data_IF_218870593853
#
_entry.id   IF_218870593853
#
_cell.length_a   1.000
_cell.length_b   1.000
_cell.length_c   1.000
_cell.angle_alpha   90.00
_cell.angle_beta   90.00
_cell.angle_gamma   90.00
#
_symmetry.space_group_name_H-M   'P 1'
#
loop_
_entity.id
_entity.type
_entity.pdbx_description
1 polymer ?
#
# COMPACT_ATOMS: atom_id res chain seq x y z
N UNK A 1 7.45 5.34 17.28
CA UNK A 1 7.31 6.30 16.56
C UNK A 1 8.53 6.57 15.33
N UNK A 2 9.43 6.43 15.18
CA UNK A 2 10.78 6.95 13.96
C UNK A 2 10.35 5.87 13.36
N UNK A 3 10.77 4.76 13.61
CA UNK A 3 10.53 3.40 12.34
C UNK A 3 9.13 3.79 11.60
N UNK A 4 8.20 4.28 11.89
CA UNK A 4 6.58 4.53 11.13
C UNK A 4 6.95 5.28 9.98
N UNK A 5 7.09 6.37 10.28
CA UNK A 5 7.74 7.77 9.69
C UNK A 5 8.62 7.42 8.34
N UNK A 6 9.31 6.18 8.82
CA UNK A 6 10.69 5.68 7.93
C UNK A 6 9.67 4.65 6.56
N UNK A 7 8.89 3.68 6.82
CA UNK A 7 8.08 3.39 6.14
C UNK A 7 7.32 3.96 5.04
N UNK A 8 6.67 5.52 5.28
CA UNK A 8 6.26 6.65 4.21
C UNK A 8 7.46 6.93 3.63
N UNK A 9 8.32 7.45 4.00
CA UNK A 9 9.80 7.36 2.95
C UNK A 9 10.20 6.95 2.06
N UNK A 10 9.99 5.77 2.75
CA UNK A 10 10.55 4.90 1.46
C UNK A 10 9.69 4.28 0.73
N UNK A 11 8.38 4.61 0.77
CA UNK A 11 7.48 4.09 -0.36
C UNK A 11 7.55 4.76 -1.69
N UNK A 12 8.21 5.71 -1.82
CA UNK A 12 8.50 6.32 -3.47
C UNK A 12 9.68 5.42 -3.67
N UNK A 13 10.37 4.84 -3.05
CA UNK A 13 11.96 4.54 -3.56
C UNK A 13 11.43 2.92 -3.71
N UNK A 14 10.67 2.53 -3.11
CA UNK A 14 10.17 1.14 -2.85
C UNK A 14 9.70 0.94 -4.36
N UNK A 15 8.07 1.89 -4.61
CA UNK A 15 7.82 2.05 -5.87
C UNK A 15 8.69 2.14 -6.96
N UNK A 16 9.47 3.02 -7.18
CA UNK A 16 10.23 3.61 -8.75
C UNK A 16 11.07 1.90 -8.49
N UNK A 17 11.10 1.31 -7.60
CA UNK A 17 12.10 0.19 -7.67
C UNK A 17 11.59 -1.37 -8.37
N UNK A 18 9.80 -1.21 -8.12
CA UNK A 18 8.90 -2.12 -8.18
C UNK A 18 8.85 -2.00 -10.23
N UNK A 19 8.49 -0.35 -9.98
CA UNK A 19 8.40 -0.01 -11.64
C UNK A 19 9.63 -0.24 -12.43
N UNK A 20 10.95 -0.46 -11.74
CA UNK A 20 11.84 -0.74 -12.30
C UNK A 20 12.17 -2.85 -12.92
N UNK A 21 11.76 -2.96 -11.42
CA UNK A 21 11.84 -4.56 -11.39
C UNK A 21 10.54 -5.09 -12.79
N UNK A 22 9.25 -4.81 -12.78
CA UNK A 22 8.43 -4.85 -13.42
C UNK A 22 8.97 -4.65 -15.34
N UNK A 23 9.58 -3.49 -15.61
CA UNK A 23 10.19 -3.07 -16.76
C UNK A 23 11.95 -4.44 -16.85
N UNK A 24 12.21 -4.68 -16.24
CA UNK A 24 13.28 -5.47 -16.09
C UNK A 24 13.04 -7.05 -16.44
N UNK A 25 11.27 -7.51 -16.00
CA UNK A 25 10.66 -8.46 -16.11
C UNK A 25 10.10 -8.58 -17.17
N UNK A 26 9.92 -7.85 -18.55
CA UNK A 26 9.54 -7.63 -19.80
C UNK A 26 10.47 -8.00 -20.95
N UNK A 27 11.88 -8.07 -19.92
CA UNK A 27 13.25 -8.21 -21.12
C UNK A 27 12.72 -9.50 -22.12
N UNK A 28 13.11 -9.81 -23.34
CA UNK A 28 13.19 -10.55 -24.02
C UNK A 28 13.97 -11.76 -24.04
N UNK A 29 15.15 -11.50 -22.97
CA UNK A 29 16.53 -11.98 -22.99
C UNK A 29 16.50 -12.49 -21.94
N UNK A 30 15.55 -12.75 -20.62
CA UNK A 30 15.56 -13.25 -19.05
C UNK A 30 15.64 -14.66 -19.44
N UNK A 31 16.25 -15.59 -18.74
CA UNK A 31 16.76 -17.19 -18.42
C UNK A 31 15.27 -17.34 -17.80
N UNK A 32 14.99 -18.22 -17.05
CA UNK A 32 13.86 -19.10 -16.57
C UNK A 32 14.23 -18.50 -14.39
N UNK A 33 15.11 -18.75 -14.66
CA UNK A 33 16.16 -18.45 -13.02
C UNK A 33 16.08 -17.01 -12.87
N UNK A 34 16.30 -15.97 -13.55
CA UNK A 34 16.53 -14.87 -13.67
C UNK A 34 15.21 -14.00 -13.77
N UNK A 35 14.19 -14.69 -14.59
CA UNK A 35 13.07 -14.11 -14.32
C UNK A 35 12.16 -14.33 -12.74
N UNK A 36 12.23 -15.94 -12.23
CA UNK A 36 12.15 -16.19 -10.97
C UNK A 36 12.83 -15.00 -10.04
N UNK A 37 14.23 -14.98 -10.19
CA UNK A 37 14.93 -14.26 -9.10
C UNK A 37 14.53 -12.97 -9.31
N UNK A 38 13.83 -11.95 -10.11
CA UNK A 38 13.29 -11.02 -10.24
C UNK A 38 11.84 -10.86 -9.84
N UNK A 39 10.81 -11.96 -10.05
CA UNK A 39 9.58 -11.96 -9.74
C UNK A 39 9.57 -11.93 -7.77
N UNK A 40 10.74 -12.60 -7.38
CA UNK A 40 10.92 -12.37 -5.60
C UNK A 40 10.86 -11.11 -5.47
N UNK A 41 12.10 -10.24 -6.05
CA UNK A 41 12.32 -9.30 -5.56
C UNK A 41 11.19 -8.66 -5.85
N UNK A 42 10.39 -8.37 -6.95
CA UNK A 42 9.12 -7.38 -6.91
C UNK A 42 8.13 -7.86 -5.99
N UNK A 43 8.20 -8.67 -5.97
CA UNK A 43 7.36 -9.38 -4.96
C UNK A 43 7.42 -8.91 -3.16
N UNK A 44 8.46 -8.72 -2.80
CA UNK A 44 9.08 -8.51 -1.40
C UNK A 44 9.33 -6.51 -1.64
N UNK A 45 9.06 -6.02 -2.89
CA UNK A 45 9.47 -4.66 -3.08
C UNK A 45 7.56 -4.58 -2.39
N UNK A 46 6.94 -5.17 -3.81
CA UNK A 46 5.44 -5.25 -3.67
C UNK A 46 4.67 -5.01 -1.90
N UNK A 47 5.26 -5.66 -1.00
CA UNK A 47 4.82 -6.12 0.17
C UNK A 47 5.24 -4.70 1.43
N UNK A 48 6.28 -4.42 0.60
CA UNK A 48 6.76 -2.81 1.53
C UNK A 48 5.85 -1.87 1.70
N UNK A 49 5.64 -2.07 0.16
CA UNK A 49 4.67 -0.54 -0.33
C UNK A 49 2.91 -1.02 0.28
N UNK A 50 3.06 -2.24 -0.05
CA UNK A 50 1.70 -2.25 0.63
C UNK A 50 1.37 -1.75 2.40
N UNK A 51 2.70 -2.60 2.92
CA UNK A 51 2.52 -1.91 4.44
C UNK A 51 2.83 -0.57 4.66
N UNK A 52 3.70 -0.03 3.68
CA UNK A 52 3.40 1.33 3.66
C UNK A 52 1.49 2.11 3.35
N UNK A 53 1.34 2.20 2.85
CA UNK A 53 -0.11 2.63 1.94
C UNK A 53 -1.23 1.79 3.34
N UNK A 54 -0.99 0.87 3.85
CA UNK A 54 -1.64 0.52 4.91
C UNK A 54 -1.89 1.39 6.54
N UNK A 55 -0.61 1.24 7.01
CA UNK A 55 0.44 2.96 7.54
C UNK A 55 -0.23 4.06 7.13
N UNK A 56 -0.44 4.53 6.07
CA UNK A 56 -1.07 5.77 5.61
C UNK A 56 -2.24 6.11 6.25
N UNK A 57 -3.39 4.55 5.56
CA UNK A 57 -4.47 4.30 5.75
C UNK A 57 -4.77 4.65 7.17
N UNK A 58 -4.75 4.16 8.26
CA UNK A 58 -4.69 3.56 9.51
C UNK A 58 -4.43 5.13 10.17
N UNK A 59 -3.54 5.83 9.89
CA UNK A 59 -2.98 7.20 10.22
C UNK A 59 -4.63 8.10 9.70
N UNK A 60 -4.52 8.12 8.17
CA UNK A 60 -5.59 9.08 8.11
C UNK A 60 -6.98 8.74 8.61
N UNK A 61 -6.95 7.78 9.17
CA UNK A 61 -8.25 7.38 9.81
C UNK A 61 -8.31 8.03 11.28
N UNK A 62 -7.85 7.48 12.09
CA UNK A 62 -7.51 8.06 13.39
C UNK A 62 -7.47 9.86 13.33
N UNK A 63 -6.84 10.14 12.20
CA UNK A 63 -6.79 11.93 12.06
C UNK A 63 -8.57 12.49 11.64
N UNK A 64 -9.13 11.62 11.13
CA UNK A 64 -10.73 11.80 10.45
C UNK A 64 -11.31 11.22 11.91
N UNK A 65 -11.08 10.40 12.70
CA UNK A 65 -11.41 10.31 13.72
C UNK A 65 -11.51 11.22 14.95
N UNK A 66 -10.61 12.13 14.86
CA UNK A 66 -10.12 13.04 16.09
C UNK A 66 -10.84 14.07 15.44
N UNK A 67 -11.26 14.56 14.01
CA UNK A 67 -12.37 15.70 13.83
C UNK A 67 -13.50 15.36 13.83
N UNK A 68 -13.83 14.33 14.08
CA UNK A 68 -15.29 14.01 14.48
C UNK A 68 -15.56 13.84 16.02
N UNK A 69 -15.77 15.44 17.09
CA UNK A 69 -15.98 15.43 18.24
C UNK A 69 -16.85 14.27 18.45
N UNK A 70 -17.50 14.40 19.98
CA UNK A 70 -17.55 13.29 20.89
C UNK A 70 -19.48 13.13 20.13
N UNK A 71 -19.86 13.79 19.63
CA UNK A 71 -21.52 14.08 19.27
C UNK A 71 -21.63 14.12 17.67
N UNK A 72 -21.66 12.70 17.11
CA UNK A 72 -22.45 12.68 16.00
C UNK A 72 -22.72 11.61 15.90
N UNK A 73 -23.58 11.22 16.83
CA UNK A 73 -24.27 9.64 16.61
C UNK A 73 -25.39 10.53 15.84
N UNK A 74 -25.64 10.06 14.78
CA UNK A 74 -27.50 9.85 13.91
C UNK A 74 -27.22 9.62 12.42
N UNK A 75 -27.85 9.33 11.32
CA UNK A 75 -27.78 8.62 9.82
C UNK A 75 -26.78 7.97 9.28
N UNK A 76 -26.97 7.04 8.60
CA UNK A 76 -27.87 6.12 7.62
C UNK A 76 -27.55 4.87 8.20
N UNK A 77 -28.80 4.82 8.17
CA UNK A 77 -29.88 3.45 8.67
C UNK A 77 -29.11 2.31 7.21
N UNK A 78 -29.26 1.32 6.71
CA UNK A 78 -29.35 0.22 5.45
C UNK A 78 -30.53 0.86 4.56
N UNK A 79 -29.79 1.35 3.32
CA UNK A 79 -31.12 1.16 2.49
C UNK A 79 -31.03 -0.03 2.36
N UNK A 80 -32.38 -0.74 3.31
CA UNK A 80 -33.22 -2.09 3.30
C UNK A 80 -33.93 -1.61 1.63
N UNK A 81 -33.28 -2.29 0.57
CA UNK A 81 -33.80 -2.33 -0.67
C UNK A 81 -35.14 -3.39 -0.41
N UNK A 82 -36.24 -2.87 -0.11
CA UNK A 82 -37.68 -3.58 -0.27
C UNK A 82 -37.42 -3.82 -1.32
N UNK A 83 -37.47 -5.43 -2.27
CA UNK A 83 -38.20 -5.84 -3.14
C UNK A 83 -38.54 -5.09 -3.96
#
# INVERSE_FOLDING_TARGET
MAATNAKLKNFETNYATLEKLVQDLESPDLTLAQSLDLFEKAIKVSQSCESALEYARQRAQVLADMQKGPDTDTLTEEGTLDL
#
